data_IF_234324439838
#
_entry.id   IF_234324439838
#
_cell.length_a   1.000
_cell.length_b   1.000
_cell.length_c   1.000
_cell.angle_alpha   90.00
_cell.angle_beta   90.00
_cell.angle_gamma   90.00
#
_symmetry.space_group_name_H-M   'P 1'
#
loop_
_entity.id
_entity.type
_entity.pdbx_description
1 polymer ?
#
# COMPACT_ATOMS: atom_id res chain seq x y z
N UNK A 1 -9.65 -22.81 32.07
CA UNK A 1 -9.54 -22.85 30.62
C UNK A 1 -10.01 -23.98 30.00
N UNK A 2 -11.06 -24.02 28.96
CA UNK A 2 -11.98 -25.00 28.31
C UNK A 2 -10.91 -25.89 27.33
N UNK A 3 -10.16 -26.00 28.04
CA UNK A 3 -9.23 -27.23 26.63
C UNK A 3 -9.17 -27.25 25.51
N UNK A 4 -10.27 -25.84 24.36
CA UNK A 4 -10.07 -25.98 23.14
C UNK A 4 -8.77 -25.81 22.28
N UNK A 5 -8.10 -26.51 21.33
CA UNK A 5 -7.26 -26.42 20.05
C UNK A 5 -7.71 -25.75 18.82
N UNK A 6 -7.01 -25.96 17.66
CA UNK A 6 -7.16 -25.89 16.62
C UNK A 6 -8.15 -26.42 15.98
N UNK A 7 -7.55 -27.91 16.65
CA UNK A 7 -9.03 -28.81 15.71
C UNK A 7 -9.90 -28.26 16.03
N UNK A 8 -10.41 -27.97 17.02
CA UNK A 8 -12.34 -27.80 17.36
C UNK A 8 -12.30 -26.51 16.93
N UNK A 9 -11.73 -25.99 15.78
CA UNK A 9 -12.09 -24.86 15.08
C UNK A 9 -12.88 -25.30 13.71
N UNK A 10 -13.66 -24.77 13.41
CA UNK A 10 -14.22 -24.90 12.68
C UNK A 10 -15.06 -24.07 11.57
N UNK A 11 -14.66 -24.03 10.02
CA UNK A 11 -14.97 -22.94 9.31
C UNK A 11 -16.09 -22.67 9.10
N UNK A 12 -16.49 -21.48 8.58
CA UNK A 12 -17.71 -20.82 8.67
C UNK A 12 -17.90 -20.06 7.74
N UNK A 13 -16.99 -19.12 7.10
CA UNK A 13 -17.37 -18.69 6.20
C UNK A 13 -15.89 -17.62 5.67
N UNK A 14 -15.35 -17.28 4.56
CA UNK A 14 -14.56 -15.81 4.14
C UNK A 14 -14.92 -15.12 3.27
N UNK A 15 -14.72 -13.94 3.85
CA UNK A 15 -14.87 -12.24 3.23
C UNK A 15 -13.58 -12.28 2.00
N UNK A 16 -14.09 -11.74 0.76
CA UNK A 16 -12.72 -11.65 0.32
C UNK A 16 -13.16 -10.29 -0.04
N UNK A 17 -11.78 -9.70 -0.01
CA UNK A 17 -11.94 -7.85 0.37
C UNK A 17 -10.31 -7.60 -0.91
N UNK A 18 -10.68 -7.30 -2.12
CA UNK A 18 -9.53 -7.88 -3.48
C UNK A 18 -9.06 -8.58 -3.39
N UNK A 19 -7.43 -8.80 -3.29
CA UNK A 19 -6.54 -9.54 -2.80
C UNK A 19 -6.56 -10.53 -1.40
N UNK A 20 -6.95 -9.52 -0.63
CA UNK A 20 -6.90 -10.12 0.92
C UNK A 20 -8.41 -10.54 0.89
N UNK A 21 -7.90 -11.94 2.23
CA UNK A 21 -9.02 -12.85 2.50
C UNK A 21 -9.14 -12.92 4.39
N UNK A 22 -10.51 -12.66 4.74
CA UNK A 22 -10.69 -13.01 5.94
C UNK A 22 -11.73 -14.21 6.39
N UNK A 23 -11.12 -15.13 7.16
CA UNK A 23 -11.61 -16.58 7.76
C UNK A 23 -12.33 -16.50 8.35
N UNK A 24 -13.36 -16.89 9.03
CA UNK A 24 -14.37 -16.50 10.25
C UNK A 24 -13.99 -18.58 10.40
N UNK A 25 -13.60 -18.64 11.72
CA UNK A 25 -13.60 -20.26 12.59
C UNK A 25 -14.49 -19.91 14.05
N UNK A 26 -14.60 -20.86 14.23
CA UNK A 26 -15.86 -21.12 15.45
C UNK A 26 -15.59 -22.20 16.01
N UNK A 27 -15.32 -22.32 17.07
CA UNK A 27 -14.59 -23.89 18.14
C UNK A 27 -16.06 -24.42 18.74
N UNK A 28 -16.20 -25.46 18.30
CA UNK A 28 -17.45 -26.69 18.32
C UNK A 28 -17.35 -26.86 20.09
N UNK A 29 -16.42 -26.00 20.77
CA UNK A 29 -16.14 -26.47 22.23
C UNK A 29 -16.75 -25.21 22.99
N UNK A 30 -16.30 -24.05 22.63
CA UNK A 30 -16.46 -23.37 24.01
C UNK A 30 -17.61 -21.71 22.82
N UNK A 31 -17.30 -22.26 21.55
CA UNK A 31 -18.83 -21.46 20.59
C UNK A 31 -17.60 -20.16 20.07
N UNK A 32 -16.46 -19.52 20.63
CA UNK A 32 -15.83 -18.52 20.16
C UNK A 32 -15.62 -18.68 18.71
N UNK A 33 -15.43 -17.39 18.37
CA UNK A 33 -16.06 -16.85 16.86
C UNK A 33 -14.09 -16.53 16.55
N UNK A 34 -12.97 -16.81 15.82
CA UNK A 34 -12.14 -16.25 15.99
C UNK A 34 -11.66 -16.20 13.73
N UNK A 35 -11.14 -14.91 14.21
CA UNK A 35 -10.67 -14.13 12.54
C UNK A 35 -9.20 -14.72 12.33
N UNK A 36 -8.76 -15.03 11.20
CA UNK A 36 -7.81 -15.57 10.51
C UNK A 36 -7.49 -14.53 9.12
N UNK A 37 -6.61 -13.94 9.15
CA UNK A 37 -6.68 -13.20 7.78
C UNK A 37 -5.59 -13.22 7.23
N UNK A 38 -5.38 -13.35 6.13
CA UNK A 38 -4.47 -13.50 5.06
C UNK A 38 -2.96 -13.14 4.56
N UNK A 39 -2.87 -11.67 5.48
CA UNK A 39 -1.92 -10.58 6.04
C UNK A 39 -1.95 -10.24 7.78
N UNK A 40 -1.33 -9.72 7.91
CA UNK A 40 -1.64 -9.04 9.00
C UNK A 40 -1.43 -7.94 9.51
N UNK A 41 -2.96 -7.66 9.54
CA UNK A 41 -3.68 -6.35 9.93
C UNK A 41 -2.99 -5.60 10.82
N UNK A 42 -2.01 -5.57 11.85
CA UNK A 42 -1.50 -5.19 12.81
C UNK A 42 -0.31 -4.77 12.38
N UNK A 43 0.15 -5.49 11.60
CA UNK A 43 1.75 -4.46 10.92
C UNK A 43 1.52 -3.43 10.38
N UNK A 44 2.38 -2.11 10.82
CA UNK A 44 2.00 -1.30 10.37
C UNK A 44 2.93 -0.82 9.13
N UNK A 45 4.29 -1.41 9.77
CA UNK A 45 5.29 -1.50 8.73
C UNK A 45 5.39 -2.10 6.98
N UNK A 46 4.52 -2.31 6.93
CA UNK A 46 3.93 -3.67 5.46
C UNK A 46 2.75 -2.99 5.03
N UNK A 47 3.46 -2.71 3.69
CA UNK A 47 2.91 -2.68 2.18
C UNK A 47 1.43 -4.08 2.11
N UNK A 48 0.44 -3.46 2.50
CA UNK A 48 -0.92 -4.51 2.42
C UNK A 48 -1.64 -4.80 0.65
N UNK A 49 -1.43 -6.16 0.40
CA UNK A 49 -1.65 -6.54 -0.60
C UNK A 49 -2.23 -5.64 -1.66
N UNK A 50 -3.37 -5.37 -1.51
CA UNK A 50 -4.17 -4.60 -1.96
C UNK A 50 -3.60 -3.38 -2.56
N UNK A 51 -2.38 -3.00 -1.32
CA UNK A 51 -1.71 -1.15 -1.83
C UNK A 51 -0.56 -1.35 -2.58
N UNK A 52 -0.29 -2.57 -2.66
CA UNK A 52 0.83 -3.08 -3.37
C UNK A 52 0.37 -3.66 -4.82
N UNK A 53 -0.92 -4.05 -4.96
CA UNK A 53 -1.46 -3.95 -6.55
C UNK A 53 -1.84 -2.78 -7.00
N UNK A 54 -2.49 -1.93 -6.57
CA UNK A 54 -2.60 -0.80 -6.65
C UNK A 54 -1.15 0.31 -6.87
N UNK A 55 -0.61 0.20 -6.05
CA UNK A 55 0.58 0.75 -6.30
C UNK A 55 2.01 0.17 -7.49
N UNK A 56 2.11 -1.35 -7.85
CA UNK A 56 2.37 -2.18 -9.34
C UNK A 56 1.56 -1.23 -10.21
N UNK A 57 0.22 -1.19 -10.39
CA UNK A 57 -0.42 -0.55 -11.58
C UNK A 57 0.22 0.98 -11.97
N UNK A 58 0.25 1.64 -10.71
CA UNK A 58 1.00 3.27 -10.81
C UNK A 58 1.88 2.70 -11.63
N UNK A 59 2.86 2.16 -11.30
CA UNK A 59 4.26 2.12 -11.66
C UNK A 59 4.77 1.58 -12.83
N UNK A 60 3.48 0.62 -13.40
CA UNK A 60 3.50 0.12 -14.73
C UNK A 60 2.85 1.23 -15.53
N UNK A 61 1.95 1.81 -15.18
CA UNK A 61 0.34 2.63 -16.11
C UNK A 61 -0.28 2.35 -16.63
N UNK A 62 -1.01 0.85 -15.67
CA UNK A 62 -2.16 0.37 -16.16
C UNK A 62 -3.25 1.10 -14.62
N UNK A 63 -4.28 0.81 -15.45
CA UNK A 63 -5.80 1.09 -14.91
C UNK A 63 -6.53 -0.17 -14.00
N UNK A 64 -7.45 0.40 -13.38
CA UNK A 64 -8.11 -1.12 -13.09
C UNK A 64 -8.72 -1.81 -13.92
N UNK A 65 -8.97 -1.93 -15.28
CA UNK A 65 -9.75 -2.51 -15.92
C UNK A 65 -8.78 -3.63 -16.37
N UNK A 66 -7.38 -3.19 -16.79
CA UNK A 66 -6.37 -3.78 -16.78
C UNK A 66 -5.73 -5.12 -15.98
N UNK A 67 -5.60 -4.26 -14.55
CA UNK A 67 -5.52 -5.10 -13.17
C UNK A 67 -6.79 -6.39 -13.08
N UNK A 68 -8.04 -5.92 -13.34
CA UNK A 68 -9.16 -6.48 -13.24
C UNK A 68 -8.93 -7.92 -14.03
N UNK A 69 -8.57 -7.10 -15.58
CA UNK A 69 -8.09 -8.60 -16.66
C UNK A 69 -7.49 -9.27 -16.37
N UNK A 70 -6.23 -9.17 -15.44
CA UNK A 70 -5.47 -9.75 -15.26
C UNK A 70 -5.46 -10.72 -14.36
N UNK A 71 -6.15 -10.76 -13.31
CA UNK A 71 -6.52 -10.99 -12.13
C UNK A 71 -8.07 -12.19 -12.49
N UNK A 72 -8.67 -11.84 -13.52
CA UNK A 72 -9.41 -12.69 -14.44
C UNK A 72 -8.47 -13.94 -15.15
N UNK A 73 -7.39 -13.46 -15.70
CA UNK A 73 -6.76 -14.75 -16.35
C UNK A 73 -5.87 -15.91 -15.04
N UNK A 74 -5.96 -14.85 -13.87
CA UNK A 74 -5.45 -16.40 -12.90
C UNK A 74 -6.35 -16.59 -11.80
N UNK A 75 -7.68 -16.20 -12.27
CA UNK A 75 -9.25 -17.12 -11.57
C UNK A 75 -9.40 -16.53 -10.23
N UNK A 76 -8.56 -15.39 -9.94
CA UNK A 76 -8.93 -14.75 -8.84
C UNK A 76 -9.24 -13.56 -8.63
N UNK A 77 -10.23 -13.11 -7.43
CA UNK A 77 -10.80 -12.01 -6.95
C UNK A 77 -10.20 -10.59 -7.41
N UNK A 78 -11.03 -9.54 -7.71
CA UNK A 78 -10.05 -8.39 -7.79
C UNK A 78 -10.64 -7.14 -6.95
N UNK A 79 -9.93 -6.19 -6.94
CA UNK A 79 -10.58 -5.09 -6.24
C UNK A 79 -11.93 -4.53 -7.19
N UNK A 80 -12.74 -3.90 -6.17
CA UNK A 80 -13.80 -3.51 -6.80
C UNK A 80 -13.20 -2.02 -7.82
N UNK A 81 -13.95 -1.09 -8.31
CA UNK A 81 -13.15 0.52 -9.01
C UNK A 81 -12.71 1.05 -8.05
N UNK A 82 -14.15 1.10 -7.30
CA UNK A 82 -14.21 2.07 -6.00
C UNK A 82 -13.27 1.79 -5.07
N UNK A 83 -12.90 0.50 -4.48
CA UNK A 83 -11.90 0.13 -3.90
C UNK A 83 -10.54 0.72 -4.28
N UNK A 84 -9.93 0.02 -5.55
CA UNK A 84 -9.04 0.39 -6.42
C UNK A 84 -8.61 2.23 -6.53
N UNK A 85 -9.61 3.13 -6.79
CA UNK A 85 -9.34 4.97 -6.95
C UNK A 85 -9.32 4.56 -5.57
N UNK A 86 -10.08 4.35 -4.09
CA UNK A 86 -9.55 4.72 -3.02
C UNK A 86 -8.26 4.95 -2.92
N UNK A 87 -7.58 3.31 -3.11
CA UNK A 87 -6.01 3.20 -2.40
C UNK A 87 -5.24 3.69 -3.46
N UNK A 88 -6.05 3.93 -4.55
CA UNK A 88 -5.12 5.04 -5.64
C UNK A 88 -4.88 6.34 -5.30
N UNK A 89 -5.82 6.69 -4.73
CA UNK A 89 -5.84 8.30 -4.02
C UNK A 89 -4.64 8.74 -3.18
N UNK A 90 -5.33 7.44 -2.03
CA UNK A 90 -4.03 7.31 -0.83
C UNK A 90 -2.95 7.37 -1.00
N UNK A 91 -2.40 6.16 -2.40
CA UNK A 91 -0.66 6.44 -3.00
C UNK A 91 -0.73 7.57 -3.61
N UNK A 92 -1.22 8.18 -4.11
CA UNK A 92 -0.87 9.55 -4.89
C UNK A 92 -0.68 10.76 -4.09
N UNK A 93 -1.30 10.26 -2.97
CA UNK A 93 -0.88 11.56 -1.89
C UNK A 93 0.63 11.64 -1.34
N UNK A 94 1.04 9.86 -0.73
CA UNK A 94 1.98 9.59 -0.34
C UNK A 94 3.28 9.71 -1.07
N UNK A 95 2.80 9.06 -2.47
CA UNK A 95 4.14 9.60 -3.43
C UNK A 95 4.23 11.21 -3.56
N UNK A 96 3.17 12.23 -3.89
CA UNK A 96 3.36 13.46 -4.16
C UNK A 96 4.23 14.09 -2.44
N UNK A 97 3.66 13.91 -1.60
CA UNK A 97 3.91 14.41 -0.28
C UNK A 97 5.85 13.62 -0.10
N UNK A 98 6.10 12.54 -0.20
CA UNK A 98 7.15 12.43 -0.49
C UNK A 98 8.35 12.64 -1.76
N UNK A 99 7.74 12.99 -2.79
CA UNK A 99 8.37 12.99 -3.55
C UNK A 99 8.39 15.30 -3.60
N UNK A 100 7.71 15.60 -3.10
CA UNK A 100 7.63 17.15 -2.30
C UNK A 100 9.26 17.08 -1.38
N UNK A 101 8.65 16.36 -0.78
CA UNK A 101 9.95 16.56 0.89
C UNK A 101 11.49 16.59 0.09
N UNK A 102 11.66 15.16 -0.84
CA UNK A 102 12.89 14.74 -1.82
C UNK A 102 13.32 16.12 -2.36
N UNK A 103 12.19 16.94 -2.91
CA UNK A 103 12.61 18.04 -3.88
C UNK A 103 13.24 19.22 -2.98
N UNK A 104 12.52 19.37 -2.04
CA UNK A 104 12.98 20.56 -0.73
C UNK A 104 14.27 19.93 -0.51
N UNK A 105 14.62 18.68 -0.02
CA UNK A 105 15.95 18.28 0.50
C UNK A 105 17.04 18.65 -0.68
N UNK A 106 16.47 17.94 -2.03
CA UNK A 106 17.53 18.23 -3.00
C UNK A 106 18.00 19.65 -3.26
N UNK A 107 16.98 20.57 -3.22
CA UNK A 107 17.03 22.21 -3.34
C UNK A 107 17.78 22.62 -2.13
N UNK A 108 17.72 22.08 -1.11
CA UNK A 108 18.68 22.48 0.07
C UNK A 108 19.98 22.37 0.10
N UNK A 109 20.41 21.06 -0.79
CA UNK A 109 21.84 21.16 -1.01
C UNK A 109 22.58 21.21 -2.04
N UNK A 110 21.41 21.45 -3.48
CA UNK A 110 22.10 22.45 -4.19
C UNK A 110 22.13 23.86 -3.84
N UNK A 111 21.87 24.23 -3.19
CA UNK A 111 21.73 25.59 -2.56
C UNK A 111 22.55 26.20 -2.05
N UNK A 112 23.13 24.95 -0.79
CA UNK A 112 24.22 25.06 0.06
C UNK A 112 26.06 24.53 -1.29
N UNK A 113 25.69 23.76 -2.09
CA UNK A 113 26.95 23.47 -2.91
C UNK A 113 27.33 24.78 -3.87
N UNK A 114 26.32 25.63 -4.73
CA UNK A 114 26.36 26.78 -4.90
C UNK A 114 27.04 28.01 -4.53
N UNK A 115 26.58 28.17 -3.39
CA UNK A 115 27.21 28.92 -2.47
C UNK A 115 28.93 28.70 -1.85
N UNK A 116 29.49 27.37 -1.29
CA UNK A 116 30.64 27.11 -1.36
C UNK A 116 31.40 27.18 -2.70
N UNK A 117 30.95 26.95 -3.97
CA UNK A 117 31.85 26.98 -5.29
C UNK A 117 31.44 28.60 -5.53
N UNK A 118 30.82 29.55 -4.83
CA UNK A 118 30.99 30.83 -5.14
C UNK A 118 29.81 30.72 -6.82
N UNK A 119 29.07 30.17 -7.16
CA UNK A 119 28.19 29.87 -7.95
C UNK A 119 26.82 30.37 -7.81
N UNK A 120 26.76 31.89 -7.64
CA UNK A 120 25.91 32.65 -7.26
C UNK A 120 25.71 33.95 -8.08
N UNK A 121 24.64 34.46 -8.69
CA UNK A 121 23.97 35.71 -9.23
C UNK A 121 24.40 37.38 -8.54
N UNK A 122 24.43 38.08 -9.60
CA UNK A 122 24.85 39.33 -8.98
C UNK A 122 23.94 39.79 -7.63
N UNK A 123 23.12 39.51 -7.85
CA UNK A 123 22.48 39.40 -5.99
C UNK A 123 22.92 38.61 -5.36
N UNK A 124 23.45 37.73 -5.01
CA UNK A 124 24.55 36.25 -4.45
C UNK A 124 23.14 35.53 -4.12
N UNK A 125 22.25 35.44 -5.26
CA UNK A 125 21.04 34.49 -5.30
C UNK A 125 21.76 33.25 -5.56
N UNK A 126 22.18 31.18 -4.58
CA UNK A 126 22.10 30.43 -5.48
C UNK A 126 22.22 29.87 -6.88
N UNK A 127 22.69 29.84 -7.79
CA UNK A 127 22.47 29.41 -9.14
C UNK A 127 22.22 28.09 -9.19
N UNK A 128 21.25 27.11 -9.63
CA UNK A 128 21.08 26.20 -9.03
C UNK A 128 20.61 25.58 -10.64
N UNK A 129 21.64 24.48 -11.59
CA UNK A 129 21.81 24.02 -12.81
C UNK A 129 20.33 22.59 -12.57
N UNK A 130 19.69 23.12 -13.24
CA UNK A 130 18.34 22.20 -13.32
C UNK A 130 18.93 20.61 -13.82
#
# INVERSE_FOLDING_TARGET
AFGCSFTDMEYQSEIIKGFQSVFYFKCKVCNIVEKLYTENINKTETVTTNNAAVNACQAIGIGHTQLSEFASFLDIPSLSCSSFIKIQSTLANIISDSAWEEMRKAGEEEKELALKCGDVDTDGIPMCTV
#
